data_IF_331650941063
#
_entry.id   IF_331650941063
#
_cell.length_a   1.000
_cell.length_b   1.000
_cell.length_c   1.000
_cell.angle_alpha   90.00
_cell.angle_beta   90.00
_cell.angle_gamma   90.00
#
_symmetry.space_group_name_H-M   'P 1'
#
loop_
_entity.id
_entity.type
_entity.pdbx_description
1 polymer ?
#
# COMPACT_ATOMS: atom_id res chain seq x y z
N UNK A 1 -0.55 6.34 7.48
CA UNK A 1 -1.87 5.67 7.73
C UNK A 1 -2.96 6.28 6.88
N UNK A 2 -4.26 5.02 6.34
CA UNK A 2 -4.66 4.76 5.93
C UNK A 2 -6.21 4.89 5.79
N UNK A 3 -6.79 5.85 5.03
CA UNK A 3 -8.44 6.81 5.64
C UNK A 3 -9.10 5.27 5.96
N UNK A 4 -9.54 4.11 5.31
CA UNK A 4 -10.30 2.65 5.45
C UNK A 4 -8.78 1.96 5.87
N UNK A 5 -9.44 0.97 6.88
CA UNK A 5 -8.78 -0.57 6.79
C UNK A 5 -9.13 -1.46 5.86
N UNK A 6 -7.96 -2.05 5.36
CA UNK A 6 -8.13 -3.12 4.49
C UNK A 6 -7.71 -3.94 4.56
N UNK A 7 -7.67 -5.36 4.39
CA UNK A 7 -6.97 -7.19 4.39
C UNK A 7 -5.81 -6.66 3.80
N UNK A 8 -4.75 -6.83 4.30
CA UNK A 8 -3.74 -7.06 4.19
C UNK A 8 -2.60 -8.20 4.99
N UNK A 9 -1.21 -8.18 4.34
CA UNK A 9 -0.85 -9.35 4.63
C UNK A 9 1.18 -8.89 4.33
N UNK A 10 1.96 -8.87 5.28
CA UNK A 10 3.33 -8.59 4.97
C UNK A 10 3.42 -9.84 3.22
N UNK A 11 4.52 -9.06 2.58
CA UNK A 11 4.49 -9.75 1.32
C UNK A 11 3.58 -8.85 0.00
N UNK A 12 2.28 -8.70 0.62
CA UNK A 12 1.27 -8.12 -0.01
C UNK A 12 2.41 -6.48 -0.91
N UNK A 13 1.87 -6.90 -2.66
CA UNK A 13 2.66 -5.69 -3.43
C UNK A 13 1.11 -4.80 -3.51
N UNK A 14 2.13 -3.35 -3.69
CA UNK A 14 0.79 -2.64 -4.17
C UNK A 14 1.86 -1.38 -4.68
N UNK A 15 0.70 -0.63 -5.49
CA UNK A 15 1.01 0.71 -6.36
C UNK A 15 0.71 1.83 -5.52
N UNK A 16 1.08 2.91 -6.30
CA UNK A 16 1.52 4.63 -5.31
C UNK A 16 0.72 4.98 -6.47
N UNK A 17 -0.46 5.49 -6.37
CA UNK A 17 -0.90 6.64 -7.57
C UNK A 17 -1.50 8.18 -7.24
N UNK A 18 -0.80 9.01 -7.90
CA UNK A 18 -1.11 10.59 -7.94
C UNK A 18 -1.61 10.64 -9.69
N UNK A 19 -2.89 11.77 -9.67
CA UNK A 19 -3.53 11.90 -10.93
C UNK A 19 -3.90 10.79 -11.82
N UNK A 20 -4.42 9.88 -11.69
CA UNK A 20 -4.22 8.31 -12.15
C UNK A 20 -3.28 7.98 -12.80
N UNK A 21 -2.08 8.65 -12.29
CA UNK A 21 -0.80 7.34 -13.22
C UNK A 21 0.11 7.06 -11.98
N UNK A 22 0.35 5.83 -12.23
CA UNK A 22 1.73 5.00 -10.96
C UNK A 22 2.85 5.78 -10.65
N UNK A 23 3.35 6.13 -9.86
CA UNK A 23 4.53 7.45 -9.37
C UNK A 23 5.17 6.14 -8.41
N UNK A 24 4.85 4.88 -7.97
CA UNK A 24 5.80 3.89 -7.04
C UNK A 24 5.13 2.72 -7.20
N UNK A 25 5.96 1.41 -6.57
CA UNK A 25 5.29 0.42 -6.39
C UNK A 25 5.86 0.21 -5.06
N UNK A 26 5.51 -1.37 -4.29
CA UNK A 26 6.35 -1.14 -2.89
C UNK A 26 5.46 -2.92 -2.46
N UNK A 27 6.45 -3.55 -1.50
CA UNK A 27 5.74 -4.33 -0.59
C UNK A 27 5.57 -4.32 1.00
N UNK A 28 4.71 -4.78 1.66
CA UNK A 28 4.57 -4.24 2.88
C UNK A 28 5.40 -5.00 3.36
N UNK A 29 6.41 -5.02 4.56
CA UNK A 29 7.23 -5.14 4.87
C UNK A 29 7.07 -5.36 6.55
N UNK A 30 5.84 -4.49 7.02
CA UNK A 30 5.96 -4.75 8.36
C UNK A 30 4.22 -4.60 8.64
N UNK A 31 3.32 -4.91 9.26
CA UNK A 31 1.94 -4.15 9.84
C UNK A 31 2.23 -3.26 11.16
N UNK A 32 1.53 -1.76 10.96
CA UNK A 32 2.10 -1.79 12.35
C UNK A 32 0.13 -0.90 12.55
N UNK A 33 0.24 -0.88 13.84
CA UNK A 33 -1.50 -0.02 14.32
C UNK A 33 -1.00 1.31 14.86
#
# INVERSE_FOLDING_TARGET
SLIAPIAMEEGLRFAVREGGRTVGAGVVSKIIE
#
